data_IF_183823751659
#
_entry.id   IF_183823751659
#
_cell.length_a   1.000
_cell.length_b   1.000
_cell.length_c   1.000
_cell.angle_alpha   90.00
_cell.angle_beta   90.00
_cell.angle_gamma   90.00
#
_symmetry.space_group_name_H-M   'P 1'
#
loop_
_entity.id
_entity.type
_entity.pdbx_description
1 polymer ?
#
# COMPACT_ATOMS: atom_id res chain seq x y z
N UNK A 1 -19.61 -5.35 25.05
CA UNK A 1 -18.56 -3.96 25.13
C UNK A 1 -17.07 -5.07 25.18
N UNK A 2 -16.45 -4.74 24.44
CA UNK A 2 -14.96 -5.89 24.27
C UNK A 2 -14.24 -5.21 25.87
N UNK A 3 -13.60 -5.81 26.15
CA UNK A 3 -12.82 -5.21 27.17
C UNK A 3 -11.42 -4.79 26.76
N UNK A 4 -11.57 -4.69 25.17
CA UNK A 4 -10.08 -3.64 24.31
C UNK A 4 -10.80 -2.26 24.11
N UNK A 5 -12.08 -2.12 24.06
CA UNK A 5 -13.05 -0.60 23.70
C UNK A 5 -12.15 0.75 24.27
N UNK A 6 -11.15 0.39 25.28
CA UNK A 6 -10.72 1.35 26.09
C UNK A 6 -9.04 1.62 26.11
N UNK A 7 -8.81 0.77 24.98
CA UNK A 7 -7.26 0.42 24.65
C UNK A 7 -6.39 1.31 23.24
N UNK A 8 -5.92 1.92 23.41
CA UNK A 8 -4.60 2.79 21.90
C UNK A 8 -4.72 1.83 21.10
N UNK A 9 -4.56 2.58 19.93
CA UNK A 9 -4.17 1.74 18.46
C UNK A 9 -3.20 1.05 19.31
N UNK A 10 -2.11 1.62 19.46
CA UNK A 10 -0.68 1.62 19.59
C UNK A 10 -0.18 0.26 20.70
N UNK A 11 -1.55 -0.34 21.64
CA UNK A 11 -1.40 -0.98 22.93
C UNK A 11 -2.25 -2.49 22.16
N UNK A 12 -3.14 -2.02 21.22
CA UNK A 12 -4.20 -3.02 20.35
C UNK A 12 -3.32 -3.95 19.20
N UNK A 13 -1.81 -3.00 18.77
CA UNK A 13 -1.01 -3.57 17.90
C UNK A 13 -0.08 -4.39 18.78
N UNK A 14 0.19 -4.37 20.02
CA UNK A 14 1.33 -4.78 20.14
C UNK A 14 0.90 -6.31 20.96
N UNK A 15 -0.56 -6.57 21.10
CA UNK A 15 -1.67 -7.51 21.43
C UNK A 15 -1.80 -8.23 20.76
N UNK A 16 -1.84 -7.76 19.20
CA UNK A 16 -1.91 -8.27 17.64
C UNK A 16 -0.91 -8.98 18.04
N UNK A 17 0.29 -8.31 17.65
CA UNK A 17 1.78 -9.02 17.91
C UNK A 17 1.55 -10.51 18.62
N UNK A 18 1.14 -10.46 19.54
CA UNK A 18 1.19 -11.45 20.33
C UNK A 18 0.47 -12.70 20.27
N UNK A 19 -0.42 -12.39 19.00
CA UNK A 19 -1.75 -13.34 18.85
C UNK A 19 -2.61 -13.65 19.32
N UNK A 20 -3.25 -12.31 19.93
CA UNK A 20 -4.00 -11.86 20.82
C UNK A 20 -5.86 -11.56 19.65
N UNK A 21 -6.48 -12.65 19.65
CA UNK A 21 -7.69 -12.95 18.61
C UNK A 21 -8.87 -11.42 19.15
N UNK A 22 -8.57 -11.30 20.06
CA UNK A 22 -9.85 -10.24 20.74
C UNK A 22 -9.47 -8.93 20.61
N UNK A 23 -8.16 -8.38 20.57
CA UNK A 23 -7.11 -7.78 20.17
C UNK A 23 -7.63 -7.05 18.48
N UNK A 24 -7.43 -8.67 17.88
CA UNK A 24 -7.41 -8.27 16.29
C UNK A 24 -9.02 -7.84 16.32
N UNK A 25 -10.22 -8.67 16.66
CA UNK A 25 -11.19 -8.59 16.20
C UNK A 25 -11.84 -6.76 16.71
N UNK A 26 -11.34 -6.13 17.91
CA UNK A 26 -11.08 -4.87 18.41
C UNK A 26 -10.98 -3.90 17.14
N UNK A 27 -9.97 -4.10 16.40
CA UNK A 27 -8.87 -3.30 15.51
C UNK A 27 -10.15 -3.66 14.33
N UNK A 28 -10.67 -4.96 13.94
CA UNK A 28 -11.65 -5.26 12.39
C UNK A 28 -12.92 -3.67 12.94
N UNK A 29 -13.33 -4.38 14.23
CA UNK A 29 -14.69 -3.82 14.41
C UNK A 29 -14.79 -2.56 14.22
N UNK A 30 -13.45 -1.72 14.47
CA UNK A 30 -13.10 0.32 14.98
C UNK A 30 -13.23 0.42 13.67
N UNK A 31 -12.18 -0.43 12.87
CA UNK A 31 -12.21 0.27 11.57
C UNK A 31 -12.82 -0.25 10.27
N UNK A 32 -13.29 -1.29 10.23
CA UNK A 32 -14.40 -2.06 9.01
C UNK A 32 -15.27 -1.07 8.63
N UNK A 33 -15.99 -0.39 9.08
CA UNK A 33 -16.75 0.78 8.46
C UNK A 33 -16.27 1.97 7.94
N UNK A 34 -15.20 2.03 8.57
CA UNK A 34 -14.71 3.37 7.89
C UNK A 34 -13.93 2.83 6.54
N UNK A 35 -13.27 1.88 6.55
CA UNK A 35 -12.29 0.87 5.17
C UNK A 35 -13.62 0.39 4.28
N UNK A 36 -14.18 -0.22 5.03
CA UNK A 36 -15.49 -0.14 3.72
C UNK A 36 -15.75 0.97 3.00
N UNK A 37 -16.39 1.99 3.46
CA UNK A 37 -16.81 3.34 2.58
C UNK A 37 -15.51 3.98 2.27
N UNK A 38 -14.11 4.18 2.70
CA UNK A 38 -13.17 4.29 1.99
C UNK A 38 -12.99 3.39 0.59
N UNK A 39 -13.00 2.49 0.69
CA UNK A 39 -13.48 1.57 -0.68
C UNK A 39 -14.72 1.61 -1.20
N UNK A 40 -15.71 1.95 -1.25
CA UNK A 40 -16.87 2.33 -2.13
C UNK A 40 -16.48 3.57 -2.29
N UNK A 41 -15.89 4.74 -1.67
CA UNK A 41 -16.07 5.66 -2.72
C UNK A 41 -14.80 6.26 -3.62
N UNK A 42 -13.87 4.94 -4.12
CA UNK A 42 -13.17 4.70 -5.00
C UNK A 42 -13.66 4.45 -5.64
N UNK A 43 -14.71 3.96 -5.65
CA UNK A 43 -15.26 2.66 -6.81
C UNK A 43 -15.19 1.36 -7.18
N UNK A 44 -14.91 1.43 -6.05
CA UNK A 44 -15.63 -0.35 -6.19
C UNK A 44 -16.56 -0.82 -5.63
N UNK A 45 -17.49 -1.56 -6.06
CA UNK A 45 -18.52 -2.03 -6.21
C UNK A 45 -18.67 -2.29 -4.39
N UNK A 46 -19.77 -2.87 -3.78
CA UNK A 46 -20.20 -2.79 -2.69
C UNK A 46 -20.02 -4.68 -2.36
N UNK A 47 -19.87 -5.20 -2.93
CA UNK A 47 -19.21 -6.47 -2.60
C UNK A 47 -17.55 -6.80 -3.25
N UNK A 48 -17.04 -6.09 -3.94
CA UNK A 48 -15.72 -6.07 -3.72
C UNK A 48 -15.06 -5.25 -3.18
N UNK A 49 -15.86 -3.71 -2.62
CA UNK A 49 -15.44 -3.20 -1.29
C UNK A 49 -15.10 -4.63 -0.20
N UNK A 50 -16.38 -4.75 0.24
CA UNK A 50 -16.13 -6.28 1.64
C UNK A 50 -15.17 -6.93 1.40
N UNK A 51 -14.82 -7.33 0.25
CA UNK A 51 -13.73 -8.43 -0.18
C UNK A 51 -12.17 -7.95 0.35
N UNK A 52 -12.08 -6.74 -0.37
CA UNK A 52 -10.63 -6.29 -0.54
C UNK A 52 -10.37 -5.60 1.45
N UNK A 53 -11.18 -5.24 1.74
CA UNK A 53 -11.22 -4.80 3.13
C UNK A 53 -11.10 -5.96 3.93
N UNK A 54 -12.13 -7.14 3.89
CA UNK A 54 -11.64 -8.87 4.57
C UNK A 54 -10.07 -9.38 4.36
N UNK A 55 -9.84 -8.87 3.26
CA UNK A 55 -8.38 -9.92 2.50
C UNK A 55 -7.74 -8.50 3.14
N UNK A 56 -7.27 -7.18 3.61
CA UNK A 56 -6.88 -6.93 4.45
C UNK A 56 -6.50 -7.05 5.68
N UNK A 57 -7.34 -6.95 5.91
CA UNK A 57 -7.55 -7.72 7.90
C UNK A 57 -6.61 -9.24 7.93
N UNK A 58 -7.48 -10.04 6.89
CA UNK A 58 -6.39 -11.34 6.47
C UNK A 58 -4.87 -11.34 6.38
N UNK A 59 -4.74 -10.12 5.72
CA UNK A 59 -2.98 -10.26 5.80
C UNK A 59 -2.47 -9.70 6.73
N UNK A 60 -3.66 -8.85 7.61
CA UNK A 60 -2.55 -8.11 8.70
C UNK A 60 -2.55 -9.42 10.02
N UNK A 61 -3.51 -10.64 10.19
CA UNK A 61 -4.03 -11.45 10.61
C UNK A 61 -2.52 -12.47 10.62
N UNK A 62 -2.52 -12.22 8.84
CA UNK A 62 -1.50 -13.99 8.67
C UNK A 62 -0.09 -12.86 9.01
N UNK A 63 0.35 -11.80 9.03
CA UNK A 63 1.72 -11.32 9.08
C UNK A 63 2.19 -10.51 10.20
N UNK A 64 0.51 -10.90 11.26
CA UNK A 64 0.50 -10.03 12.67
C UNK A 64 2.10 -9.92 13.40
N UNK A 65 3.13 -10.83 13.24
CA UNK A 65 3.97 -11.11 14.64
C UNK A 65 5.44 -10.16 13.69
N UNK A 66 5.14 -10.27 12.12
CA UNK A 66 6.44 -9.38 11.41
C UNK A 66 6.01 -8.13 11.16
N UNK A 67 4.43 -7.38 11.47
CA UNK A 67 4.30 -5.77 10.73
C UNK A 67 4.46 -5.27 12.03
N UNK A 68 5.35 -3.80 11.27
CA UNK A 68 5.47 -3.06 12.46
C UNK A 68 5.04 -1.72 11.72
N UNK A 69 3.70 -1.53 12.74
CA UNK A 69 2.57 -0.44 12.50
C UNK A 69 2.64 0.98 13.26
N UNK A 70 3.46 1.95 13.11
CA UNK A 70 3.15 2.88 13.96
C UNK A 70 2.36 3.78 14.02
N UNK A 71 1.11 4.04 13.00
CA UNK A 71 0.34 4.36 13.14
C UNK A 71 -1.35 3.68 12.33
N UNK A 72 -1.78 2.97 13.49
CA UNK A 72 -2.72 1.89 12.39
C UNK A 72 -3.94 2.48 11.38
N UNK A 73 -4.25 3.46 11.86
CA UNK A 73 -5.35 4.29 10.56
C UNK A 73 -4.92 4.62 9.32
N UNK A 74 -3.70 5.33 9.40
CA UNK A 74 -3.20 5.65 7.79
C UNK A 74 -2.71 3.99 7.01
N UNK A 75 -2.11 3.02 7.92
CA UNK A 75 -1.55 1.79 7.79
C UNK A 75 -2.70 0.97 6.96
N UNK A 76 -3.99 1.32 7.57
CA UNK A 76 -5.09 0.66 6.94
C UNK A 76 -5.59 1.08 5.67
N UNK A 77 -5.79 2.51 5.90
CA UNK A 77 -6.42 2.97 4.53
C UNK A 77 -5.27 2.89 3.50
N UNK A 78 -3.69 2.86 3.05
CA UNK A 78 -3.00 2.39 2.36
C UNK A 78 -3.20 1.61 1.96
N UNK A 79 -3.08 0.15 2.73
CA UNK A 79 -3.45 -1.15 2.59
C UNK A 79 -4.71 -1.38 1.50
N UNK A 80 -6.04 -0.49 1.71
CA UNK A 80 -7.09 -1.22 1.76
C UNK A 80 -6.70 -0.11 -0.07
N UNK A 81 -5.91 0.92 -0.24
CA UNK A 81 -6.10 1.81 -1.03
C UNK A 81 -5.42 1.14 -2.24
N UNK A 82 -4.52 0.61 -1.69
CA UNK A 82 -3.83 -0.44 -2.82
C UNK A 82 -3.85 -1.78 -3.08
N UNK A 83 -4.87 -2.65 -2.33
CA UNK A 83 -5.59 -3.38 -2.64
C UNK A 83 -6.54 -3.61 -4.15
N UNK A 84 -6.99 -2.20 -3.99
CA UNK A 84 -8.34 -1.69 -4.36
C UNK A 84 -7.78 -1.36 -5.58
N UNK A 85 -6.87 -0.77 -5.78
CA UNK A 85 -5.52 -0.94 -7.14
C UNK A 85 -5.49 -1.64 -7.69
N UNK A 86 -4.95 -2.54 -7.23
CA UNK A 86 -4.34 -4.15 -7.33
C UNK A 86 -6.27 -4.86 -8.18
N UNK A 87 -6.61 -4.66 -7.15
CA UNK A 87 -8.25 -5.45 -7.44
C UNK A 87 -8.65 -4.77 -9.10
N UNK A 88 -8.86 -3.18 -9.40
CA UNK A 88 -9.20 -2.49 -10.55
C UNK A 88 -7.91 -2.74 -11.87
N UNK A 89 -6.81 -3.30 -11.29
CA UNK A 89 -6.01 -3.17 -12.40
C UNK A 89 -5.28 -4.63 -12.32
N UNK A 90 -5.87 -5.88 -11.82
CA UNK A 90 -5.79 -7.54 -11.83
C UNK A 90 -4.85 -7.89 -13.01
N UNK A 91 -5.27 -7.16 -14.25
CA UNK A 91 -4.67 -7.85 -15.43
C UNK A 91 -3.56 -6.62 -16.08
N UNK A 92 -2.88 -6.25 -15.28
CA UNK A 92 -1.56 -5.54 -15.67
C UNK A 92 -0.21 -5.66 -14.64
N UNK A 93 -0.55 -5.63 -13.54
CA UNK A 93 0.52 -5.11 -13.01
C UNK A 93 0.97 -6.01 -11.37
N UNK A 94 0.89 -7.10 -11.49
CA UNK A 94 0.86 -7.96 -10.13
C UNK A 94 1.98 -7.89 -9.08
N UNK A 95 3.67 -7.74 -10.41
CA UNK A 95 4.90 -8.30 -9.55
C UNK A 95 5.45 -6.55 -8.93
N UNK A 96 4.47 -5.40 -9.32
CA UNK A 96 4.84 -3.96 -8.21
C UNK A 96 4.80 -4.38 -6.81
N UNK A 97 3.50 -5.00 -6.34
CA UNK A 97 2.87 -4.99 -5.46
C UNK A 97 3.51 -5.44 -4.33
N UNK A 98 3.86 -7.29 -4.61
CA UNK A 98 4.86 -8.32 -4.09
C UNK A 98 6.17 -7.06 -3.33
N UNK A 99 6.80 -6.33 -4.10
CA UNK A 99 8.06 -5.42 -3.99
C UNK A 99 7.80 -3.99 -3.36
N UNK A 100 6.51 -3.67 -3.61
CA UNK A 100 6.41 -2.20 -2.44
C UNK A 100 6.02 -2.91 -1.27
N UNK A 101 4.93 -3.54 -0.87
CA UNK A 101 4.50 -4.35 0.18
C UNK A 101 5.80 -4.80 0.98
N UNK A 102 6.51 -5.96 0.15
CA UNK A 102 7.96 -6.37 1.07
C UNK A 102 8.64 -5.41 1.61
N UNK A 103 9.02 -4.06 0.25
CA UNK A 103 10.09 -2.74 1.08
C UNK A 103 9.08 -2.15 2.07
N UNK A 104 7.95 -1.72 2.26
CA UNK A 104 6.83 -0.99 2.96
C UNK A 104 7.01 -2.00 4.75
N UNK A 105 7.02 -3.31 4.66
CA UNK A 105 6.91 -4.08 5.62
C UNK A 105 7.39 -5.25 5.93
N UNK A 106 8.68 -4.62 6.01
CA UNK A 106 10.16 -5.77 6.19
C UNK A 106 9.87 -5.55 7.36
N UNK A 107 10.30 -6.57 8.60
CA UNK A 107 10.22 -6.76 10.24
C UNK A 107 11.39 -6.01 11.10
N UNK A 108 11.99 -5.41 10.21
CA UNK A 108 13.07 -4.59 11.53
C UNK A 108 12.85 -3.60 12.07
N UNK A 109 13.64 -3.49 13.50
CA UNK A 109 13.18 -2.45 14.07
C UNK A 109 13.58 -1.20 13.93
N UNK A 110 13.28 0.07 14.63
CA UNK A 110 13.96 1.01 14.94
C UNK A 110 14.62 2.36 13.62
N UNK A 111 15.14 1.51 13.09
CA UNK A 111 15.75 1.95 11.80
C UNK A 111 14.60 2.24 10.79
N UNK A 112 13.11 2.03 10.77
CA UNK A 112 12.76 1.85 10.01
C UNK A 112 11.31 3.38 9.65
N UNK A 113 11.17 3.78 10.60
CA UNK A 113 10.94 5.43 10.20
C UNK A 113 12.00 6.00 9.63
N UNK A 114 13.42 6.21 9.81
CA UNK A 114 14.46 6.80 8.98
C UNK A 114 14.55 5.98 7.78
N UNK A 115 14.32 4.30 7.50
CA UNK A 115 14.21 3.67 5.94
C UNK A 115 12.89 4.54 5.55
N UNK A 116 12.10 4.42 5.98
CA UNK A 116 10.57 5.13 5.36
C UNK A 116 10.73 6.33 5.04
N UNK A 117 11.61 7.33 5.44
CA UNK A 117 11.49 8.60 5.39
C UNK A 117 12.70 9.07 3.95
N UNK A 118 13.70 7.80 4.39
CA UNK A 118 14.96 7.24 3.27
C UNK A 118 14.25 6.85 1.91
N UNK A 119 13.20 5.80 1.82
CA UNK A 119 12.52 5.64 0.57
C UNK A 119 11.93 6.72 0.03
N UNK A 120 11.12 7.25 0.71
CA UNK A 120 10.64 8.26 0.61
C UNK A 120 10.64 9.39 -0.47
N UNK A 121 12.14 9.50 0.11
CA UNK A 121 13.53 10.78 -0.56
C UNK A 121 13.84 9.98 -1.51
N UNK A 122 13.87 8.31 -1.61
CA UNK A 122 14.69 7.93 -2.81
C UNK A 122 13.16 8.04 -3.42
N UNK A 123 12.29 7.97 -3.74
CA UNK A 123 11.36 7.84 -4.18
C UNK A 123 10.62 9.26 -5.26
N UNK A 124 10.97 10.20 -4.18
CA UNK A 124 10.76 11.38 -4.43
C UNK A 124 11.80 11.79 -5.61
N UNK A 125 13.31 11.14 -5.40
CA UNK A 125 14.52 11.49 -6.14
C UNK A 125 14.42 10.60 -7.40
N UNK A 126 13.85 9.67 -7.29
CA UNK A 126 13.09 8.69 -8.68
C UNK A 126 12.42 9.16 -9.38
N UNK A 127 11.47 9.56 -8.54
CA UNK A 127 10.20 10.41 -9.77
C UNK A 127 10.73 11.59 -10.35
N UNK A 128 11.95 12.54 -9.78
CA UNK A 128 12.20 13.61 -10.25
C UNK A 128 13.24 13.29 -11.67
N UNK A 129 13.74 12.21 -11.76
CA UNK A 129 14.85 11.45 -13.12
C UNK A 129 14.11 10.89 -13.68
N UNK A 130 12.59 10.82 -13.58
CA UNK A 130 11.88 10.19 -14.65
C UNK A 130 11.28 10.97 -15.45
N UNK A 131 11.13 10.76 -17.26
CA UNK A 131 10.51 11.64 -17.93
C UNK A 131 9.53 12.39 -18.05
N UNK A 132 9.49 13.77 -18.32
CA UNK A 132 8.21 14.60 -17.90
C UNK A 132 6.70 13.60 -17.82
N UNK A 133 6.30 13.31 -19.12
CA UNK A 133 5.46 12.02 -19.16
C UNK A 133 4.77 11.11 -18.18
N UNK A 134 6.44 10.31 -17.98
CA UNK A 134 5.92 9.12 -16.91
C UNK A 134 6.33 9.76 -15.89
N UNK A 135 6.82 10.73 -15.28
CA UNK A 135 6.44 11.53 -13.85
C UNK A 135 5.14 11.81 -13.87
N UNK A 136 4.48 12.91 -14.73
CA UNK A 136 3.09 12.66 -14.54
C UNK A 136 2.20 11.73 -14.64
N UNK A 137 2.20 11.20 -15.30
CA UNK A 137 1.48 9.69 -15.02
C UNK A 137 1.56 9.18 -13.86
N UNK A 138 2.81 8.90 -13.00
CA UNK A 138 3.05 8.51 -12.22
C UNK A 138 2.28 9.03 -11.12
N UNK A 139 2.53 10.38 -11.13
CA UNK A 139 1.95 11.46 -9.90
C UNK A 139 0.18 11.41 -10.11
N UNK A 140 -0.29 11.22 -11.15
CA UNK A 140 -1.74 11.53 -11.31
C UNK A 140 -2.25 9.95 -10.71
N UNK A 141 -1.41 8.78 -11.01
CA UNK A 141 -2.00 7.76 -11.02
C UNK A 141 -1.90 7.20 -9.27
N UNK A 142 -0.88 7.50 -8.75
CA UNK A 142 -0.37 6.92 -7.30
C UNK A 142 -0.44 8.00 -6.49
N UNK A 143 -0.41 9.15 -6.77
CA UNK A 143 -1.06 10.40 -6.06
C UNK A 143 -2.41 11.12 -5.78
N UNK A 144 -2.76 11.29 -7.19
CA UNK A 144 -3.67 11.90 -7.13
C UNK A 144 -5.14 10.92 -7.66
N UNK A 145 -4.87 9.52 -7.57
CA UNK A 145 -6.00 8.47 -7.63
C UNK A 145 -6.40 8.25 -9.07
N UNK A 146 -6.22 9.13 -9.67
CA UNK A 146 -6.73 8.81 -11.47
C UNK A 146 -6.68 7.92 -11.86
N UNK A 147 -7.51 6.99 -12.68
CA UNK A 147 -7.62 6.07 -13.10
C UNK A 147 -6.65 6.34 -14.53
N UNK A 148 -6.47 4.86 -15.06
CA UNK A 148 -5.80 4.65 -16.65
C UNK A 148 -6.57 5.71 -17.62
N UNK A 149 -8.45 5.78 -17.63
CA UNK A 149 -8.93 6.25 -18.19
C UNK A 149 -9.14 7.97 -17.99
N UNK A 150 -8.97 7.89 -16.84
CA UNK A 150 -9.12 10.15 -16.32
C UNK A 150 -7.76 10.82 -16.76
N UNK A 151 -6.53 9.75 -16.66
CA UNK A 151 -4.83 10.21 -17.31
C UNK A 151 -5.25 10.36 -18.62
N UNK A 152 -5.93 9.01 -19.39
CA UNK A 152 -5.84 8.90 -20.74
C UNK A 152 -6.63 10.76 -21.06
N UNK A 153 -7.47 10.52 -20.44
CA UNK A 153 -8.49 12.19 -21.61
C UNK A 153 -7.90 13.02 -20.68
N UNK A 154 -7.03 13.39 -19.58
CA UNK A 154 -6.48 14.63 -19.31
C UNK A 154 -5.42 15.29 -20.18
N UNK A 155 -4.59 13.59 -20.38
CA UNK A 155 -3.25 13.92 -21.16
C UNK A 155 -3.30 14.02 -22.16
N UNK A 156 -4.57 13.52 -23.23
CA UNK A 156 -5.09 13.25 -24.63
C UNK A 156 -4.05 12.22 -25.11
N UNK A 157 -3.99 11.29 -24.80
CA UNK A 157 -3.37 9.74 -24.92
C UNK A 157 -3.73 8.34 -24.87
N UNK A 158 -3.50 7.89 -25.76
CA UNK A 158 -4.31 6.14 -25.23
C UNK A 158 -4.17 5.46 -24.02
N UNK A 159 -5.48 5.07 -23.22
CA UNK A 159 -4.86 4.15 -22.14
C UNK A 159 -3.89 3.31 -22.09
N UNK A 160 -3.80 2.66 -23.28
CA UNK A 160 -2.46 1.79 -23.89
C UNK A 160 -1.15 2.39 -23.57
N UNK A 161 -0.94 3.97 -23.98
CA UNK A 161 0.21 4.41 -23.56
C UNK A 161 0.33 4.93 -22.07
N UNK A 162 -0.28 5.49 -21.57
CA UNK A 162 -0.98 5.70 -20.16
C UNK A 162 -0.15 4.09 -19.33
N UNK A 163 -0.86 3.02 -19.59
CA UNK A 163 -0.38 1.22 -19.14
C UNK A 163 0.89 1.30 -19.16
N UNK A 164 1.72 1.48 -20.90
CA UNK A 164 2.40 1.30 -20.76
C UNK A 164 3.81 2.17 -20.48
N UNK A 165 3.48 3.42 -20.07
CA UNK A 165 4.43 4.65 -19.67
C UNK A 165 4.35 3.78 -17.69
N UNK A 166 3.06 3.44 -17.09
CA UNK A 166 2.93 2.88 -15.69
C UNK A 166 4.07 2.04 -15.83
N UNK A 167 3.88 0.59 -16.80
CA UNK A 167 4.73 -0.39 -16.64
C UNK A 167 6.34 -0.07 -16.93
N UNK A 168 6.58 0.64 -17.68
CA UNK A 168 8.07 1.09 -17.69
C UNK A 168 8.90 1.79 -16.67
N UNK A 169 7.68 2.81 -15.92
CA UNK A 169 8.06 3.75 -14.87
C UNK A 169 8.45 2.39 -13.41
N UNK A 170 7.90 1.22 -13.37
CA UNK A 170 7.77 0.71 -12.52
C UNK A 170 8.71 -0.80 -12.68
N UNK A 171 9.20 -1.03 -14.07
CA UNK A 171 9.93 -1.69 -14.14
C UNK A 171 11.54 -0.95 -13.63
N UNK A 172 11.31 0.72 -14.18
CA UNK A 172 12.55 1.22 -13.63
C UNK A 172 13.10 1.35 -11.96
N UNK A 173 11.61 1.63 -11.56
CA UNK A 173 11.48 1.17 -10.37
C UNK A 173 12.52 -0.07 -9.69
N UNK A 174 11.96 -1.00 -10.37
CA UNK A 174 12.57 -2.70 -10.26
C UNK A 174 13.60 -2.50 -9.81
N UNK A 175 14.20 -2.07 -11.03
CA UNK A 175 15.35 -2.13 -11.49
C UNK A 175 16.51 -1.32 -10.96
N UNK A 176 15.92 0.34 -10.11
CA UNK A 176 17.23 0.93 -9.15
C UNK A 176 16.92 0.34 -7.67
N UNK A 177 15.80 0.13 -7.73
CA UNK A 177 15.22 -0.62 -5.96
C UNK A 177 15.65 -1.65 -5.81
N UNK A 178 15.53 -2.60 -6.62
CA UNK A 178 15.08 -4.65 -6.36
C UNK A 178 16.94 -4.41 -6.21
N UNK A 179 17.50 -3.81 -7.10
CA UNK A 179 19.47 -4.40 -6.89
C UNK A 179 19.31 -3.69 -5.26
N UNK A 180 19.05 -2.23 -4.84
CA UNK A 180 19.49 -1.88 -3.80
C UNK A 180 18.53 -2.82 -2.43
N UNK A 181 17.84 -3.44 -2.60
CA UNK A 181 17.12 -4.43 -1.86
C UNK A 181 17.74 -5.41 -1.55
N UNK A 182 18.08 -6.18 -2.96
CA UNK A 182 19.50 -7.37 -3.06
C UNK A 182 20.34 -7.20 -2.24
N UNK A 183 21.01 -6.23 -2.02
CA UNK A 183 22.26 -5.53 -1.73
C UNK A 183 22.05 -4.97 -0.22
N UNK A 184 21.05 -4.71 -0.14
CA UNK A 184 20.45 -4.36 1.51
C UNK A 184 20.66 -5.65 2.18
N UNK A 185 20.15 -6.92 1.53
CA UNK A 185 19.86 -8.47 2.13
C UNK A 185 21.34 -9.16 2.15
N UNK A 186 22.09 -8.86 1.33
CA UNK A 186 23.55 -9.18 1.77
C UNK A 186 24.29 -8.44 2.74
N UNK A 187 23.78 -7.41 3.58
CA UNK A 187 24.53 -6.44 4.88
C UNK A 187 23.59 -6.90 5.35
N UNK A 188 22.70 -7.58 6.07
CA UNK A 188 22.24 -8.11 6.88
C UNK A 188 22.08 -9.41 6.89
#
# INVERSE_FOLDING_TARGET
>A
MSQYDIHTDEQLIALLKCGDEAAFTEIYDRYWNQLYKSACRKKADKEQAKEIVHDVFLDIWKRREALNISYLPAYLEQAVRFRLINYINRNKIPAFFDLFETLLFSPYEADQVLKQKDFIKLLEGWVDILPETQRRIFIQYFLKELSVKEIAVEMNLSPKTIQNNLSLSLRHLRTRFGTLVAILHFFI
#
